data_IF_674482018089
#
_entry.id   IF_674482018089
#
_cell.length_a   1.000
_cell.length_b   1.000
_cell.length_c   1.000
_cell.angle_alpha   90.00
_cell.angle_beta   90.00
_cell.angle_gamma   90.00
#
_symmetry.space_group_name_H-M   'P 1'
#
loop_
_entity.id
_entity.type
_entity.pdbx_description
1 polymer ?
#
# COMPACT_ATOMS: atom_id res chain seq x y z
N UNK A 1 -22.20 -7.65 0.59
CA UNK A 1 -22.00 -6.70 -0.94
C UNK A 1 -21.07 -6.84 -1.56
N UNK A 2 -21.05 -7.09 -3.33
CA UNK A 2 -19.72 -7.12 -3.41
C UNK A 2 -19.03 -5.44 -3.76
N UNK A 3 -18.26 -5.24 -3.45
CA UNK A 3 -17.80 -4.24 -3.20
C UNK A 3 -16.68 -4.43 -4.68
N UNK A 4 -17.65 -3.99 -6.35
CA UNK A 4 -17.19 -3.97 -7.27
C UNK A 4 -16.24 -2.89 -7.68
N UNK A 5 -14.71 -3.66 -7.58
CA UNK A 5 -13.32 -2.51 -8.07
C UNK A 5 -13.40 -1.84 -9.56
N UNK A 6 -14.07 -0.68 -9.62
CA UNK A 6 -13.52 -0.28 -10.71
C UNK A 6 -12.26 -0.38 -11.02
N UNK A 7 -12.16 -1.14 -12.36
CA UNK A 7 -10.74 -1.25 -12.66
C UNK A 7 -10.01 -0.19 -13.53
N UNK A 8 -11.23 0.66 -13.72
CA UNK A 8 -10.74 1.91 -14.55
C UNK A 8 -9.69 2.91 -13.86
N UNK A 9 -9.92 2.78 -12.71
CA UNK A 9 -9.30 3.23 -11.36
C UNK A 9 -8.34 2.99 -11.26
N UNK A 10 -7.48 1.69 -11.50
CA UNK A 10 -6.48 1.38 -11.05
C UNK A 10 -5.41 2.36 -11.24
N UNK A 11 -4.49 2.23 -10.23
CA UNK A 11 -2.98 3.22 -10.84
C UNK A 11 -2.04 2.03 -10.10
N UNK A 12 -1.10 2.19 -10.96
CA UNK A 12 0.73 1.61 -10.46
C UNK A 12 1.06 2.76 -10.47
N UNK A 13 1.74 2.36 -8.77
CA UNK A 13 2.66 3.43 -8.39
C UNK A 13 4.08 2.35 -8.08
N UNK A 14 5.40 3.59 -8.17
CA UNK A 14 6.31 3.13 -7.22
C UNK A 14 6.10 2.99 -5.76
N UNK A 15 6.43 2.21 -5.12
CA UNK A 15 6.45 2.69 -3.45
C UNK A 15 6.98 3.70 -3.12
N UNK A 16 7.99 4.13 -3.31
CA UNK A 16 8.50 5.60 -3.35
C UNK A 16 7.32 6.62 -3.22
N UNK A 17 6.08 6.90 -3.97
CA UNK A 17 5.49 7.56 -4.27
C UNK A 17 3.80 7.08 -3.50
N UNK A 18 3.86 6.16 -2.61
CA UNK A 18 3.04 5.80 -1.68
C UNK A 18 2.93 7.17 -0.50
N UNK A 19 1.76 7.09 -0.47
CA UNK A 19 1.36 8.13 0.67
C UNK A 19 0.62 7.75 1.82
N UNK A 20 0.66 8.38 3.15
CA UNK A 20 -0.48 7.48 4.65
C UNK A 20 -1.68 8.14 4.04
N UNK A 21 -2.58 6.88 4.05
CA UNK A 21 -4.11 7.24 3.86
C UNK A 21 -4.55 6.71 2.57
N UNK A 22 -3.50 6.33 1.73
CA UNK A 22 -3.93 5.49 0.75
C UNK A 22 -4.12 3.96 1.22
N UNK A 23 -5.40 3.27 -0.07
CA UNK A 23 -5.50 2.32 -0.01
C UNK A 23 -4.77 1.09 -0.96
N UNK A 24 -4.30 0.57 -0.20
CA UNK A 24 -3.68 -0.35 -1.45
C UNK A 24 -4.01 -1.47 -2.13
N UNK A 25 -4.54 -2.18 -2.71
CA UNK A 25 -5.03 -3.42 -3.29
C UNK A 25 -4.50 -4.70 -2.46
N UNK A 26 -5.40 -5.55 -2.09
CA UNK A 26 -4.54 -6.29 -1.08
C UNK A 26 -4.34 -6.47 0.09
N UNK A 27 -3.99 -4.93 0.20
CA UNK A 27 -2.80 -4.53 1.55
C UNK A 27 -3.86 -3.78 3.00
N UNK A 28 -4.65 -3.16 1.98
CA UNK A 28 -5.37 -1.89 2.86
C UNK A 28 -5.11 -0.96 3.09
N UNK A 29 -5.18 0.18 3.99
CA UNK A 29 -4.86 1.52 4.57
C UNK A 29 -3.56 1.85 5.14
N UNK A 30 -2.82 2.66 4.24
CA UNK A 30 -1.92 3.16 4.99
C UNK A 30 -1.36 3.85 6.32
N UNK A 31 -1.30 3.24 6.58
CA UNK A 31 -1.06 4.43 8.77
C UNK A 31 0.29 5.23 8.80
N UNK A 32 1.09 4.57 8.37
CA UNK A 32 2.21 4.67 8.35
C UNK A 32 3.36 4.42 7.43
N UNK A 33 4.88 4.98 7.12
CA UNK A 33 6.12 4.78 6.42
C UNK A 33 7.19 4.79 6.84
N UNK A 34 8.32 4.16 7.21
CA UNK A 34 9.13 4.24 7.75
C UNK A 34 10.07 3.91 6.04
N UNK A 35 11.44 4.36 5.84
CA UNK A 35 12.23 4.28 4.51
C UNK A 35 13.50 4.20 5.84
N UNK A 36 13.90 3.32 4.97
CA UNK A 36 15.20 2.74 5.29
C UNK A 36 16.18 2.81 4.21
N UNK A 37 17.74 3.11 4.19
CA UNK A 37 18.71 2.65 3.29
C UNK A 37 18.55 1.62 1.97
N UNK A 38 18.07 0.20 2.56
CA UNK A 38 18.05 -0.46 1.82
C UNK A 38 16.10 -1.00 1.45
N UNK A 39 15.41 -0.61 1.74
CA UNK A 39 13.96 -0.72 2.25
C UNK A 39 12.55 0.14 2.54
N UNK A 40 11.90 -0.12 2.09
CA UNK A 40 10.40 0.79 2.81
C UNK A 40 9.53 -0.52 3.59
N UNK A 41 9.33 -0.25 4.76
CA UNK A 41 8.08 -0.64 5.79
C UNK A 41 6.91 0.29 5.59
N UNK A 42 5.89 -0.45 5.10
CA UNK A 42 4.11 0.02 5.71
C UNK A 42 4.12 -0.77 6.40
N UNK A 43 3.18 0.10 7.45
CA UNK A 43 2.17 -0.38 8.29
C UNK A 43 1.18 0.21 7.56
N UNK A 44 -0.10 -0.76 7.66
CA UNK A 44 -1.25 -0.89 6.99
C UNK A 44 -2.17 -1.43 8.34
N UNK A 45 -3.56 -0.75 7.88
CA UNK A 45 -4.35 -1.49 8.37
C UNK A 45 -5.24 -2.71 7.88
N UNK A 46 -5.39 -3.86 8.10
CA UNK A 46 -5.52 -4.93 7.24
C UNK A 46 -6.42 -5.58 8.16
N UNK A 47 -7.24 -6.67 7.83
CA UNK A 47 -8.33 -7.38 9.22
C UNK A 47 -8.38 -7.24 10.10
N UNK A 48 -8.86 -5.81 10.21
CA UNK A 48 -8.68 -5.22 12.28
C UNK A 48 -7.61 -4.65 13.12
N UNK A 49 -5.97 -5.53 12.05
CA UNK A 49 -5.27 -5.68 12.52
C UNK A 49 -4.06 -4.54 12.09
N UNK A 50 -3.17 -4.32 12.28
CA UNK A 50 -2.03 -3.72 12.11
C UNK A 50 -0.52 -4.29 11.82
N UNK A 51 -0.37 -4.04 10.67
CA UNK A 51 0.48 -5.19 9.57
C UNK A 51 1.72 -4.25 9.37
N UNK A 52 3.04 -4.88 9.68
CA UNK A 52 3.78 -4.17 8.72
C UNK A 52 4.70 -4.98 7.70
N UNK A 53 4.31 -4.44 6.53
CA UNK A 53 5.30 -5.37 5.32
C UNK A 53 6.05 -4.27 4.88
N UNK A 54 7.33 -5.08 4.50
CA UNK A 54 8.36 -4.85 3.90
C UNK A 54 8.60 -5.16 2.36
N UNK A 55 9.25 -4.17 1.86
CA UNK A 55 9.51 -4.03 0.60
C UNK A 55 10.60 -3.65 0.02
N UNK A 56 11.20 -3.82 -1.02
CA UNK A 56 12.59 -3.08 -2.12
C UNK A 56 12.06 -2.16 -2.42
N UNK A 57 12.92 -1.11 -2.55
CA UNK A 57 12.37 0.40 -3.14
C UNK A 57 11.90 0.18 -4.32
N UNK A 58 12.82 -1.03 -5.28
CA UNK A 58 12.12 -1.09 -6.70
C UNK A 58 10.38 -1.75 -7.05
N UNK A 59 10.06 -1.84 -5.70
CA UNK A 59 8.69 -2.47 -6.08
C UNK A 59 7.41 -1.26 -6.73
N UNK A 60 6.95 -1.94 -7.33
CA UNK A 60 5.45 -0.97 -7.65
C UNK A 60 4.28 -1.47 -6.93
N UNK A 61 3.30 -1.15 -6.64
CA UNK A 61 1.78 -1.13 -5.75
C UNK A 61 0.43 -0.60 -6.56
N UNK A 62 -0.31 -1.65 -6.80
CA UNK A 62 -1.81 -0.92 -7.47
C UNK A 62 -2.35 -0.74 -6.05
N UNK A 63 -2.86 0.90 -6.60
CA UNK A 63 -3.73 1.49 -6.04
C UNK A 63 -4.91 2.13 -6.34
N UNK A 64 -6.44 2.17 -5.76
CA UNK A 64 -7.53 2.98 -6.60
C UNK A 64 -7.77 4.16 -5.89
#
# INVERSE_FOLDING_TARGET
MSNSIDLSKLKIIPISNVIKGQVLINLGEVIEIDSYPSHINLIISRLNEKQVVKFGKEVSLVIV
#
